data_IF_421444167439
#
_entry.id   IF_421444167439
#
_cell.length_a   1.000
_cell.length_b   1.000
_cell.length_c   1.000
_cell.angle_alpha   90.00
_cell.angle_beta   90.00
_cell.angle_gamma   90.00
#
_symmetry.space_group_name_H-M   'P 1'
#
loop_
_entity.id
_entity.type
_entity.pdbx_description
1 polymer ?
#
# COMPACT_ATOMS: atom_id res chain seq x y z
N UNK A 1 -0.61 -0.79 7.77
CA UNK A 1 -0.80 -2.39 7.44
C UNK A 1 -1.04 -3.08 8.28
N UNK A 2 0.10 -3.42 9.69
CA UNK A 2 -0.28 -4.39 10.66
C UNK A 2 -1.19 -4.25 11.47
N UNK A 3 -2.11 -3.68 11.77
CA UNK A 3 -3.62 -3.58 12.27
C UNK A 3 -4.43 -4.24 11.37
N UNK A 4 -4.33 -4.75 9.98
CA UNK A 4 -5.27 -5.62 9.82
C UNK A 4 -4.87 -6.49 9.99
N UNK A 5 -3.52 -6.94 10.15
CA UNK A 5 -3.28 -8.16 10.30
C UNK A 5 -3.27 -8.86 12.23
N UNK A 6 -3.66 -8.29 12.72
CA UNK A 6 -3.82 -8.05 14.42
C UNK A 6 -5.27 -8.48 14.15
N UNK A 7 -6.03 -8.15 13.67
CA UNK A 7 -7.73 -8.20 13.36
C UNK A 7 -7.68 -9.77 12.64
N UNK A 8 -7.17 -9.70 11.48
CA UNK A 8 -7.49 -11.17 11.10
C UNK A 8 -6.56 -12.15 11.77
N UNK A 9 -5.38 -11.87 12.71
CA UNK A 9 -4.96 -12.94 13.52
C UNK A 9 -5.91 -13.50 14.92
N UNK A 10 -6.35 -12.16 15.24
CA UNK A 10 -6.93 -12.68 16.74
C UNK A 10 -8.65 -13.09 16.10
N UNK A 11 -9.42 -13.01 15.19
CA UNK A 11 -10.60 -13.63 13.91
C UNK A 11 -9.82 -14.85 13.76
N UNK A 12 -9.05 -15.11 13.33
CA UNK A 12 -8.06 -17.16 12.86
C UNK A 12 -8.22 -17.64 14.07
N UNK A 13 -7.25 -17.15 15.19
CA UNK A 13 -6.95 -17.74 16.19
C UNK A 13 -7.42 -17.69 17.19
N UNK A 14 -8.51 -17.18 17.02
CA UNK A 14 -9.38 -16.65 18.39
C UNK A 14 -8.97 -16.21 19.46
N UNK A 15 -7.76 -15.65 19.54
CA UNK A 15 -7.33 -15.04 20.37
C UNK A 15 -7.11 -13.26 20.43
N UNK A 16 -7.39 -12.81 21.76
CA UNK A 16 -6.52 -11.11 21.46
C UNK A 16 -5.31 -10.79 20.90
N UNK A 17 -5.10 -10.02 20.05
CA UNK A 17 -4.40 -9.60 19.39
C UNK A 17 -3.99 -8.01 18.99
N UNK A 18 -3.29 -7.24 20.40
CA UNK A 18 -3.50 -5.89 19.80
C UNK A 18 -1.70 -5.08 19.82
N UNK A 19 -0.43 -5.87 20.38
CA UNK A 19 0.89 -5.83 19.84
C UNK A 19 1.02 -6.10 18.71
N UNK A 20 1.86 -5.33 18.10
CA UNK A 20 2.66 -5.89 16.99
C UNK A 20 4.01 -5.54 16.62
N UNK A 21 4.63 -6.37 15.81
CA UNK A 21 6.19 -5.93 15.60
C UNK A 21 6.28 -5.44 14.24
N UNK A 22 7.52 -4.68 14.19
CA UNK A 22 8.26 -4.51 12.74
C UNK A 22 9.49 -4.40 13.05
N UNK A 23 9.61 -5.85 12.27
CA UNK A 23 11.15 -5.96 11.91
C UNK A 23 12.06 -5.71 11.18
N UNK A 24 12.96 -4.97 11.33
CA UNK A 24 13.88 -4.28 10.67
C UNK A 24 15.33 -4.58 9.79
N UNK A 25 15.52 -6.05 9.14
CA UNK A 25 16.08 -6.50 8.98
C UNK A 25 17.78 -6.42 9.26
N UNK A 26 17.77 -5.34 8.27
CA UNK A 26 19.16 -4.45 7.93
C UNK A 26 19.99 -4.18 9.35
N UNK A 27 19.30 -3.60 10.19
CA UNK A 27 19.98 -2.90 11.87
C UNK A 27 19.41 -4.13 12.36
N UNK A 28 18.96 -4.58 12.47
CA UNK A 28 18.09 -5.80 13.39
C UNK A 28 16.99 -4.92 14.37
N UNK A 29 16.67 -3.39 14.05
CA UNK A 29 16.01 -2.97 15.38
C UNK A 29 14.21 -3.65 14.64
N UNK A 30 13.86 -3.74 16.38
CA UNK A 30 12.08 -4.31 16.43
C UNK A 30 11.26 -3.11 16.89
N UNK A 31 10.20 -2.60 16.08
CA UNK A 31 9.87 -1.52 16.50
C UNK A 31 8.55 -2.04 17.04
N UNK A 32 7.72 -1.60 18.28
CA UNK A 32 6.52 -2.25 18.94
C UNK A 32 5.38 -1.08 18.85
N UNK A 33 4.50 -1.48 18.33
CA UNK A 33 3.17 -1.18 18.73
C UNK A 33 2.10 -1.88 19.40
N UNK A 34 0.89 -0.96 19.93
CA UNK A 34 0.13 -1.78 20.77
C UNK A 34 -0.94 -0.87 20.54
N UNK A 35 -2.23 -1.70 19.50
CA UNK A 35 -3.35 -1.19 18.97
C UNK A 35 -4.57 -1.02 20.21
N UNK A 36 -4.96 0.02 20.42
CA UNK A 36 -6.35 -0.13 20.50
C UNK A 36 -7.79 -0.76 19.85
N UNK A 37 -8.72 -1.02 20.55
CA UNK A 37 -9.88 -1.90 19.70
C UNK A 37 -10.96 -0.90 19.25
N UNK A 38 -10.62 0.52 19.12
CA UNK A 38 -11.22 1.86 18.38
C UNK A 38 -10.27 2.04 17.33
N UNK A 39 -9.35 1.79 17.65
CA UNK A 39 -7.67 1.96 16.24
C UNK A 39 -7.57 0.95 15.11
N UNK A 40 -8.13 -0.19 15.75
CA UNK A 40 -8.52 -1.33 15.02
C UNK A 40 -9.62 -1.49 14.13
N UNK A 41 -10.57 -1.03 14.47
CA UNK A 41 -12.38 -1.10 13.94
C UNK A 41 -11.72 0.05 12.67
N UNK A 42 -11.11 1.33 13.48
CA UNK A 42 -10.98 2.60 12.14
C UNK A 42 -10.15 1.87 10.96
N UNK A 43 -9.57 1.08 11.61
CA UNK A 43 -8.29 0.86 10.22
C UNK A 43 -9.26 -0.37 9.33
N UNK A 44 -9.79 -1.55 10.05
CA UNK A 44 -10.82 -2.12 9.19
C UNK A 44 -11.61 -1.77 8.36
N UNK A 45 -12.65 -0.71 8.90
CA UNK A 45 -13.71 0.15 8.64
C UNK A 45 -13.64 1.26 7.42
N UNK A 46 -11.71 1.77 7.20
CA UNK A 46 -11.15 2.46 6.07
C UNK A 46 -10.50 1.52 4.97
N UNK A 47 -10.38 0.35 5.83
CA UNK A 47 -10.36 -0.73 4.21
C UNK A 47 -11.40 -1.24 3.69
N UNK A 48 -12.54 -1.27 4.53
CA UNK A 48 -14.03 -1.98 3.84
C UNK A 48 -14.69 -0.79 2.81
N UNK A 49 -14.39 0.82 3.29
CA UNK A 49 -14.92 1.90 2.87
C UNK A 49 -13.99 1.47 1.59
N UNK A 50 -12.94 1.87 1.51
CA UNK A 50 -11.69 1.51 0.35
C UNK A 50 -12.24 0.43 -0.56
N UNK A 51 -12.75 -0.90 -0.09
CA UNK A 51 -13.14 -2.08 -0.82
C UNK A 51 -14.59 -1.39 -1.63
N UNK A 52 -15.59 -0.75 -1.20
CA UNK A 52 -16.66 -0.43 -1.70
C UNK A 52 -16.57 0.93 -2.85
N UNK A 53 -15.62 1.60 -2.38
CA UNK A 53 -15.06 2.71 -3.59
C UNK A 53 -14.52 1.61 -4.89
N UNK A 54 -13.61 0.91 -4.82
CA UNK A 54 -12.93 0.10 -5.61
C UNK A 54 -13.83 -0.79 -6.86
N UNK A 55 -15.00 -1.66 -5.64
CA UNK A 55 -15.97 -2.35 -6.57
C UNK A 55 -17.09 -1.36 -6.99
N UNK A 56 -17.08 -0.13 -6.75
CA UNK A 56 -18.42 1.00 -7.30
C UNK A 56 -17.25 0.84 -9.22
N UNK A 57 -16.36 1.56 -8.76
CA UNK A 57 -15.61 1.51 -9.79
C UNK A 57 -15.35 1.08 -10.77
N UNK A 58 -15.14 -0.15 -10.19
CA UNK A 58 -14.95 -1.67 -11.32
C UNK A 58 -15.92 -2.01 -11.63
N UNK A 59 -17.10 -2.02 -11.37
CA UNK A 59 -18.24 -2.56 -12.35
C UNK A 59 -18.65 -1.07 -12.87
N UNK A 60 -18.53 0.36 -12.62
CA UNK A 60 -18.87 1.14 -13.75
C UNK A 60 -17.58 0.89 -14.90
N UNK A 61 -16.52 0.56 -14.68
CA UNK A 61 -15.26 0.33 -15.93
C UNK A 61 -15.94 -0.73 -16.62
N UNK A 62 -16.36 -2.28 -16.38
CA UNK A 62 -16.60 -3.00 -16.91
C UNK A 62 -17.88 -2.55 -17.83
N UNK A 63 -18.97 -2.14 -17.41
CA UNK A 63 -20.64 -1.39 -17.59
C UNK A 63 -19.71 -0.44 -19.41
N UNK A 64 -18.51 -0.29 -19.69
CA UNK A 64 -17.97 -0.18 -20.75
C UNK A 64 -18.00 1.82 -20.69
N UNK A 65 -16.95 2.35 -20.77
CA UNK A 65 -16.54 3.75 -20.82
C UNK A 65 -15.26 3.33 -22.03
N UNK A 66 -15.48 5.39 -22.27
CA UNK A 66 -14.57 5.49 -22.55
C UNK A 66 -13.37 5.63 -22.02
N UNK A 67 -12.01 5.87 -22.89
CA UNK A 67 -10.95 5.91 -22.53
C UNK A 67 -10.81 7.56 -21.35
N UNK A 68 -11.49 8.29 -22.07
CA UNK A 68 -11.52 9.40 -21.42
C UNK A 68 -12.06 9.73 -19.87
N UNK A 69 -13.25 8.93 -19.81
CA UNK A 69 -13.87 8.54 -19.02
C UNK A 69 -13.06 7.42 -17.84
N UNK A 70 -12.71 6.56 -18.24
CA UNK A 70 -11.70 5.45 -17.36
C UNK A 70 -10.15 6.70 -16.68
N UNK A 71 -9.77 7.54 -17.71
CA UNK A 71 -8.66 8.45 -17.15
C UNK A 71 -9.16 9.29 -15.79
N UNK A 72 -10.09 9.70 -15.81
CA UNK A 72 -11.65 10.61 -14.90
C UNK A 72 -11.66 10.28 -13.99
N UNK A 73 -12.12 8.71 -14.06
CA UNK A 73 -12.23 7.59 -12.97
C UNK A 73 -11.10 6.82 -12.03
N UNK A 74 -9.66 7.35 -13.02
CA UNK A 74 -8.45 6.74 -12.10
C UNK A 74 -7.50 7.81 -12.71
N UNK A 75 -7.44 8.74 -11.46
CA UNK A 75 -6.29 9.49 -11.97
C UNK A 75 -5.40 9.11 -11.37
N UNK A 76 -4.11 9.61 -12.18
CA UNK A 76 -2.89 9.45 -11.13
C UNK A 76 -2.31 10.42 -10.15
N UNK A 77 -2.13 9.79 -9.07
CA UNK A 77 -1.77 10.36 -7.88
C UNK A 77 -0.15 10.62 -8.14
N UNK A 78 0.71 11.41 -8.42
CA UNK A 78 1.82 11.88 -8.83
C UNK A 78 2.80 12.09 -7.56
N UNK A 79 4.00 11.77 -7.54
CA UNK A 79 5.08 12.53 -6.36
C UNK A 79 5.99 11.16 -6.51
N UNK A 80 6.90 11.22 -5.42
CA UNK A 80 8.37 10.61 -5.92
C UNK A 80 8.45 9.38 -5.77
N UNK A 81 7.30 8.73 -5.96
CA UNK A 81 6.96 7.06 -6.10
C UNK A 81 6.93 6.78 -7.05
N UNK A 82 6.62 7.85 -8.19
CA UNK A 82 6.63 7.48 -9.66
C UNK A 82 7.89 7.14 -9.89
N UNK A 83 8.96 7.21 -9.38
CA UNK A 83 9.91 7.02 -9.80
C UNK A 83 10.06 5.27 -9.54
N UNK A 84 9.74 4.94 -8.65
CA UNK A 84 9.72 3.61 -8.47
C UNK A 84 8.54 2.83 -8.90
N UNK A 85 7.55 3.50 -9.93
CA UNK A 85 6.08 2.69 -10.47
C UNK A 85 6.51 2.25 -11.62
N UNK A 86 6.09 0.71 -11.72
CA UNK A 86 6.43 0.01 -13.31
C UNK A 86 5.73 0.93 -14.50
N UNK A 87 4.52 1.84 -13.66
CA UNK A 87 4.09 1.96 -15.29
C UNK A 87 4.54 3.39 -15.49
N UNK A 88 5.66 3.84 -14.93
CA UNK A 88 5.84 5.22 -15.32
C UNK A 88 6.41 5.37 -16.39
N UNK A 89 6.79 4.49 -17.33
CA UNK A 89 7.39 4.50 -18.84
C UNK A 89 6.10 4.77 -19.74
N UNK A 90 4.97 4.31 -19.24
CA UNK A 90 4.02 4.13 -20.40
C UNK A 90 2.36 5.44 -19.39
N UNK A 91 2.75 6.11 -18.36
CA UNK A 91 2.28 7.27 -18.11
C UNK A 91 2.90 8.50 -17.93
N UNK A 92 2.00 9.27 -18.55
CA UNK A 92 2.79 10.71 -19.58
C UNK A 92 3.00 11.23 -17.81
N UNK A 93 1.84 11.35 -16.85
CA UNK A 93 1.96 12.41 -16.01
C UNK A 93 3.01 12.04 -14.92
N UNK A 94 2.90 10.46 -14.60
CA UNK A 94 4.17 10.00 -13.97
C UNK A 94 5.81 10.38 -14.10
N UNK A 95 5.58 10.17 -15.67
CA UNK A 95 6.88 10.50 -16.36
C UNK A 95 7.48 12.04 -16.30
N UNK A 96 6.31 12.90 -16.14
CA UNK A 96 7.12 14.23 -15.76
C UNK A 96 7.19 14.78 -15.03
N UNK A 97 6.60 13.95 -13.50
CA UNK A 97 6.94 13.94 -12.44
C UNK A 97 8.66 13.22 -11.85
N UNK A 98 9.02 12.14 -12.34
CA UNK A 98 9.76 11.21 -11.83
C UNK A 98 10.80 10.34 -13.12
N UNK A 99 11.57 10.47 -13.54
CA UNK A 99 12.45 9.27 -14.20
C UNK A 99 12.50 8.08 -13.26
N UNK A 100 12.46 6.79 -14.49
CA UNK A 100 11.91 5.38 -13.38
C UNK A 100 13.85 5.39 -13.22
N UNK A 101 13.51 4.68 -11.88
CA UNK A 101 15.07 4.06 -11.52
C UNK A 101 15.13 2.66 -11.54
N UNK A 102 16.32 2.47 -11.32
CA UNK A 102 16.70 0.42 -11.53
C UNK A 102 15.83 0.25 -10.48
N UNK A 103 15.43 -1.43 -10.73
CA UNK A 103 15.07 -2.46 -9.85
C UNK A 103 15.56 -2.51 -8.52
N UNK A 104 16.97 -2.37 -8.46
CA UNK A 104 17.95 -2.39 -7.60
C UNK A 104 18.19 -1.12 -6.96
N UNK A 105 17.97 0.01 -7.41
CA UNK A 105 19.11 1.64 -6.72
C UNK A 105 18.12 1.78 -5.34
N UNK A 106 17.52 0.73 -4.64
CA UNK A 106 16.75 0.87 -3.86
C UNK A 106 18.00 -0.28 -2.58
N UNK A 107 18.47 -1.31 -3.23
CA UNK A 107 19.18 -2.04 -2.36
C UNK A 107 20.70 -0.87 -1.85
N UNK A 108 20.59 -1.49 -0.24
CA UNK A 108 21.87 -0.75 0.26
C UNK A 108 23.08 -0.99 0.05
N UNK A 109 24.15 -0.41 -0.48
CA UNK A 109 25.39 -1.33 -0.75
C UNK A 109 26.04 -2.44 0.44
N UNK A 110 25.78 -3.65 0.08
CA UNK A 110 25.84 -4.52 1.65
C UNK A 110 27.03 -4.93 2.16
N UNK A 111 26.62 -3.72 3.05
CA UNK A 111 27.92 -3.30 4.22
C UNK A 111 28.22 -5.07 4.46
N UNK A 112 29.26 -5.57 4.80
CA UNK A 112 29.61 -6.98 5.19
C UNK A 112 29.73 -6.61 6.46
N UNK A 113 28.64 -7.03 7.53
CA UNK A 113 29.31 -6.96 9.20
C UNK A 113 30.00 -8.18 8.90
N UNK A 114 31.18 -7.83 9.76
CA UNK A 114 32.19 -8.90 9.96
C UNK A 114 31.85 -10.26 10.74
#
# INVERSE_FOLDING_TARGET
ALAVYAAAAERTLRRRCRRVELHHLPTGEVLVWEHTDEGLARQVGRADSLSAEIADLDERYRAGVSAAEADAMYPATVGGRCGWCDYNRSCPSGAAVAQPRDPWAGLEEATRAG
#
